data_IF_838736737328
#
_entry.id   IF_838736737328
#
_cell.length_a   1.000
_cell.length_b   1.000
_cell.length_c   1.000
_cell.angle_alpha   90.00
_cell.angle_beta   90.00
_cell.angle_gamma   90.00
#
_symmetry.space_group_name_H-M   'P 1'
#
loop_
_entity.id
_entity.type
_entity.pdbx_description
1 polymer ?
#
# COMPACT_ATOMS: atom_id res chain seq x y z
N UNK A 1 -19.49 -1.22 2.15
CA UNK A 1 -17.88 -1.37 1.50
C UNK A 1 -17.96 -1.90 3.27
N UNK A 2 -16.70 -2.52 3.06
CA UNK A 2 -16.25 -3.67 4.13
C UNK A 2 -15.10 -2.62 5.03
N UNK A 3 -14.81 -2.58 5.67
CA UNK A 3 -13.81 -2.21 7.02
C UNK A 3 -13.47 -2.89 7.76
N UNK A 4 -11.47 -3.01 7.46
CA UNK A 4 -10.94 -3.70 8.42
C UNK A 4 -9.13 -3.06 8.65
N UNK A 5 -8.47 -3.94 8.60
CA UNK A 5 -7.07 -3.73 8.58
C UNK A 5 -6.15 -4.45 7.86
N UNK A 6 -5.02 -3.77 7.66
CA UNK A 6 -3.71 -4.40 7.23
C UNK A 6 -3.14 -4.85 7.95
N UNK A 7 -3.13 -6.36 8.44
CA UNK A 7 -2.65 -7.09 9.82
C UNK A 7 -1.11 -7.07 10.01
N UNK A 8 -0.33 -6.20 9.33
CA UNK A 8 0.84 -6.10 9.46
C UNK A 8 1.67 -5.61 10.72
N UNK A 9 0.54 -4.37 11.34
CA UNK A 9 0.69 -4.11 12.63
C UNK A 9 0.52 -5.17 13.93
N UNK A 10 -0.05 -6.37 13.22
CA UNK A 10 -0.51 -7.34 14.38
C UNK A 10 0.90 -8.46 14.17
N UNK A 11 1.86 -8.11 13.01
CA UNK A 11 2.88 -9.49 12.82
C UNK A 11 3.58 -10.01 13.72
N UNK A 12 3.57 -9.55 15.18
CA UNK A 12 3.76 -10.20 16.60
C UNK A 12 3.36 -11.10 17.08
N UNK A 13 2.06 -11.44 16.52
CA UNK A 13 0.62 -12.18 17.19
C UNK A 13 0.56 -13.70 15.96
N UNK A 14 0.09 -14.47 16.55
CA UNK A 14 -0.28 -15.53 15.56
C UNK A 14 -1.56 -15.33 14.94
N UNK A 15 -1.61 -15.62 13.16
CA UNK A 15 -2.78 -15.32 12.65
C UNK A 15 -4.00 -15.19 13.19
N UNK A 16 -4.66 -16.36 13.37
CA UNK A 16 -5.59 -16.52 14.68
C UNK A 16 -6.16 -15.87 15.22
N UNK A 17 -5.02 -14.97 16.07
CA UNK A 17 -5.21 -14.09 17.17
C UNK A 17 -5.27 -12.72 16.15
N UNK A 18 -4.85 -12.57 15.84
CA UNK A 18 -4.77 -11.50 14.76
C UNK A 18 -6.22 -11.30 14.16
N UNK A 19 -6.83 -11.92 13.46
CA UNK A 19 -7.95 -12.07 12.95
C UNK A 19 -9.14 -11.93 14.40
N UNK A 20 -9.33 -12.28 15.18
CA UNK A 20 -9.91 -12.04 16.56
C UNK A 20 -10.06 -10.94 17.09
N UNK A 21 -8.50 -10.42 16.83
CA UNK A 21 -8.86 -8.98 17.67
C UNK A 21 -9.04 -8.05 16.71
N UNK A 22 -9.28 -7.89 15.15
CA UNK A 22 -9.83 -7.34 14.15
C UNK A 22 -11.90 -7.48 14.12
N UNK A 23 -12.33 -8.89 14.09
CA UNK A 23 -13.22 -9.34 14.65
C UNK A 23 -14.21 -8.37 16.42
N UNK A 24 -12.96 -8.39 16.93
CA UNK A 24 -13.37 -7.93 18.83
C UNK A 24 -13.67 -6.44 18.74
N UNK A 25 -12.72 -5.47 17.49
CA UNK A 25 -12.81 -4.44 16.99
C UNK A 25 -14.30 -4.01 16.14
N UNK A 26 -14.96 -4.87 15.71
CA UNK A 26 -15.62 -4.45 14.42
C UNK A 26 -15.36 -4.65 13.54
N UNK A 27 -14.33 -5.21 13.20
CA UNK A 27 -13.83 -4.83 11.78
C UNK A 27 -14.11 -6.18 11.05
N UNK A 28 -14.66 -6.32 9.61
CA UNK A 28 -14.96 -7.70 8.65
C UNK A 28 -13.76 -7.61 8.12
N UNK A 29 -12.83 -6.81 7.62
CA UNK A 29 -12.27 -7.10 6.42
C UNK A 29 -10.49 -7.41 7.11
N UNK A 30 -9.70 -8.16 6.20
CA UNK A 30 -8.71 -8.25 6.63
C UNK A 30 -7.70 -8.21 5.21
N UNK A 31 -6.96 -7.53 5.21
CA UNK A 31 -5.53 -7.74 4.06
C UNK A 31 -4.21 -8.16 4.87
N UNK A 32 -3.58 -9.00 4.04
CA UNK A 32 -2.66 -9.82 4.75
C UNK A 32 -1.44 -9.96 3.86
N UNK A 33 -0.30 -9.57 4.07
CA UNK A 33 0.88 -9.71 3.71
C UNK A 33 1.81 -11.02 3.18
N UNK A 34 1.77 -11.11 1.89
CA UNK A 34 2.35 -11.81 0.87
C UNK A 34 3.50 -12.34 0.65
N UNK A 35 4.43 -10.61 0.52
CA UNK A 35 5.85 -10.77 0.29
C UNK A 35 6.27 -9.07 0.54
N UNK A 36 7.45 -8.84 -0.61
CA UNK A 36 7.78 -7.51 -0.51
C UNK A 36 8.34 -6.87 0.70
N UNK A 37 8.69 -5.90 1.13
CA UNK A 37 9.65 -5.56 1.78
C UNK A 37 8.99 -5.67 3.50
N UNK A 38 8.13 -6.67 3.62
CA UNK A 38 7.89 -7.61 5.25
C UNK A 38 7.71 -8.24 4.97
N UNK A 39 8.03 -9.35 6.20
CA UNK A 39 8.00 -10.91 6.47
C UNK A 39 6.24 -11.08 6.10
N UNK A 40 5.52 -12.50 5.60
CA UNK A 40 4.64 -13.06 6.08
C UNK A 40 4.21 -13.51 6.94
N UNK A 41 4.19 -13.52 8.22
CA UNK A 41 4.15 -14.32 9.07
C UNK A 41 2.37 -14.91 9.02
N UNK A 42 1.90 -14.27 9.06
CA UNK A 42 -0.02 -14.32 8.99
C UNK A 42 -0.16 -15.36 7.41
N UNK A 43 0.54 -15.89 6.73
CA UNK A 43 0.20 -16.29 5.27
C UNK A 43 1.09 -17.54 5.27
N UNK A 44 0.44 -18.81 5.42
CA UNK A 44 1.40 -20.03 5.51
C UNK A 44 1.57 -20.61 3.20
N UNK A 45 1.94 -19.87 3.36
CA UNK A 45 2.63 -19.86 1.56
C UNK A 45 2.48 -20.94 0.92
N UNK A 46 3.50 -21.71 1.42
CA UNK A 46 3.81 -23.46 1.11
C UNK A 46 2.80 -24.34 1.33
N UNK A 47 1.95 -24.05 2.32
CA UNK A 47 1.01 -25.07 2.25
C UNK A 47 -0.35 -24.58 1.41
N UNK A 48 -0.43 -23.06 1.54
CA UNK A 48 -1.82 -22.76 0.14
C UNK A 48 -1.14 -22.78 -1.24
N UNK A 49 -0.32 -22.83 -1.56
CA UNK A 49 0.37 -23.78 -2.48
C UNK A 49 0.27 -25.12 -3.22
N UNK A 50 0.22 -25.98 -1.97
CA UNK A 50 0.64 -27.22 -2.05
C UNK A 50 -0.75 -28.09 -2.01
N UNK A 51 -1.86 -27.45 -1.26
CA UNK A 51 -3.08 -28.44 -0.68
C UNK A 51 -3.61 -27.23 -0.73
N UNK A 52 -4.94 -28.47 -1.40
CA UNK A 52 -6.46 -27.30 -0.98
C UNK A 52 -7.27 -27.31 0.56
N UNK A 53 -6.95 -28.72 0.97
CA UNK A 53 -7.31 -28.47 2.42
C UNK A 53 -6.92 -27.03 3.30
N UNK A 54 -5.80 -27.25 3.14
CA UNK A 54 -5.23 -26.41 3.64
C UNK A 54 -5.59 -24.50 3.55
N UNK A 55 -5.77 -24.14 2.45
CA UNK A 55 -6.40 -23.15 1.46
C UNK A 55 -7.78 -23.26 2.34
N UNK A 56 -8.38 -23.98 2.42
CA UNK A 56 -9.44 -24.38 3.10
C UNK A 56 -9.76 -24.08 4.80
N UNK A 57 -8.77 -24.81 5.30
CA UNK A 57 -8.66 -24.55 6.64
C UNK A 57 -7.77 -23.19 6.94
N UNK A 58 -7.23 -22.28 6.45
CA UNK A 58 -6.60 -20.86 6.28
C UNK A 58 -8.11 -20.21 6.35
N UNK A 59 -8.74 -20.20 5.15
CA UNK A 59 -9.79 -19.12 4.68
C UNK A 59 -10.96 -19.86 5.85
N UNK A 60 -11.02 -20.88 6.61
CA UNK A 60 -11.79 -21.13 7.66
C UNK A 60 -11.60 -20.45 9.00
N UNK A 61 -10.21 -20.02 9.55
CA UNK A 61 -10.15 -19.31 10.22
C UNK A 61 -10.93 -17.50 10.20
N UNK A 62 -10.90 -17.48 8.99
CA UNK A 62 -11.21 -15.89 8.84
C UNK A 62 -12.66 -16.12 8.80
N UNK A 63 -13.34 -16.73 7.85
CA UNK A 63 -15.10 -17.16 8.29
C UNK A 63 -15.60 -17.28 9.95
N UNK A 64 -14.77 -17.99 10.67
CA UNK A 64 -15.30 -18.65 11.75
C UNK A 64 -15.06 -16.85 12.57
N UNK A 65 -14.59 -16.10 12.34
CA UNK A 65 -14.33 -15.18 13.12
C UNK A 65 -15.38 -13.79 12.49
N UNK A 66 -15.96 -14.22 11.35
CA UNK A 66 -16.82 -13.09 10.54
C UNK A 66 -16.22 -12.17 9.62
N UNK A 67 -14.87 -12.34 9.61
CA UNK A 67 -13.50 -11.70 9.07
C UNK A 67 -13.45 -12.27 7.58
N UNK A 68 -13.35 -11.31 6.44
CA UNK A 68 -13.40 -11.59 5.32
C UNK A 68 -11.55 -11.55 4.80
N UNK A 69 -10.80 -12.13 4.00
CA UNK A 69 -9.60 -11.94 3.61
C UNK A 69 -10.09 -11.38 2.59
N UNK A 70 -9.93 -9.88 2.17
CA UNK A 70 -9.93 -8.77 1.08
C UNK A 70 -9.09 -8.62 0.42
N UNK A 71 -7.92 -8.79 0.52
CA UNK A 71 -6.63 -8.34 -0.21
C UNK A 71 -5.37 -9.44 0.15
N UNK A 72 -4.39 -9.37 -0.50
CA UNK A 72 -2.83 -9.75 -0.34
C UNK A 72 -2.06 -8.89 -0.66
N UNK A 73 -0.99 -8.42 0.11
CA UNK A 73 -0.29 -6.94 -0.17
C UNK A 73 1.38 -7.55 -0.22
N UNK A 74 2.15 -6.87 -1.07
CA UNK A 74 3.38 -7.46 -0.96
C UNK A 74 4.21 -6.20 -1.64
N UNK A 75 4.24 -4.42 -1.26
CA UNK A 75 4.73 -3.67 -1.29
C UNK A 75 5.81 -4.03 -1.01
N UNK A 76 6.80 -3.27 -2.38
CA UNK A 76 7.95 -3.62 -3.03
C UNK A 76 8.58 -2.92 -3.76
N UNK A 77 9.60 -2.64 -4.69
CA UNK A 77 10.33 -2.05 -5.80
C UNK A 77 11.07 -3.38 -6.51
N UNK A 78 9.40 -2.88 -7.21
CA UNK A 78 10.18 -4.31 -8.45
C UNK A 78 10.49 -4.01 -9.89
N UNK A 79 10.86 -2.33 -9.39
CA UNK A 79 11.80 -2.23 -10.85
C UNK A 79 13.08 -1.38 -10.18
N UNK A 80 13.55 -1.97 -8.35
CA UNK A 80 14.56 -1.66 -8.20
C UNK A 80 16.00 -1.61 -8.88
N UNK A 81 17.13 -0.44 -8.75
CA UNK A 81 18.09 -1.21 -10.31
C UNK A 81 19.31 -2.19 -9.73
N UNK A 82 19.24 -2.31 -8.06
CA UNK A 82 19.56 -3.36 -7.97
C UNK A 82 18.75 -4.88 -8.15
N UNK A 83 19.31 -5.67 -8.72
CA UNK A 83 18.99 -7.15 -9.39
C UNK A 83 18.94 -8.20 -7.96
N UNK A 84 18.90 -8.14 -7.34
CA UNK A 84 18.92 -9.03 -6.16
C UNK A 84 17.15 -8.55 -5.53
N UNK A 85 17.38 -6.86 -5.26
CA UNK A 85 16.26 -6.62 -4.82
C UNK A 85 14.70 -6.44 -5.47
N UNK A 86 15.30 -6.43 -6.96
CA UNK A 86 14.51 -6.18 -8.10
C UNK A 86 13.46 -7.47 -8.70
N UNK A 87 14.37 -8.43 -8.66
CA UNK A 87 14.07 -9.79 -9.05
C UNK A 87 13.16 -10.45 -7.85
N UNK A 88 13.32 -10.34 -6.43
CA UNK A 88 12.80 -10.46 -5.66
C UNK A 88 11.20 -10.54 -5.45
N UNK A 89 11.93 -8.36 -5.54
CA UNK A 89 9.89 -7.87 -5.45
C UNK A 89 8.83 -8.19 -6.66
N UNK A 90 9.90 -8.30 -7.81
CA UNK A 90 9.01 -8.82 -9.01
C UNK A 90 8.77 -9.97 -8.85
N UNK A 91 8.88 -11.00 -8.33
CA UNK A 91 8.49 -11.99 -8.57
C UNK A 91 7.64 -12.29 -6.77
N UNK A 92 7.98 -11.54 -5.88
CA UNK A 92 6.82 -11.47 -4.90
C UNK A 92 5.29 -10.84 -5.53
N UNK A 93 5.42 -9.90 -6.24
CA UNK A 93 3.93 -9.49 -7.15
C UNK A 93 3.90 -10.45 -7.98
N UNK A 94 4.32 -11.37 -8.50
CA UNK A 94 3.67 -12.60 -9.76
C UNK A 94 3.00 -13.44 -8.67
N UNK A 95 3.59 -14.01 -7.46
CA UNK A 95 3.45 -14.92 -6.65
C UNK A 95 2.44 -14.50 -5.99
N UNK A 96 1.74 -13.17 -5.42
CA UNK A 96 0.94 -12.50 -4.80
C UNK A 96 -0.68 -12.88 -5.72
N UNK A 97 -0.20 -12.68 -6.67
CA UNK A 97 -1.54 -12.80 -7.64
C UNK A 97 -1.70 -14.25 -8.23
N UNK A 98 -0.91 -15.38 -8.23
CA UNK A 98 -1.12 -16.71 -7.91
C UNK A 98 -1.55 -17.14 -6.55
N UNK A 99 -1.48 -16.32 -5.35
CA UNK A 99 -1.56 -16.86 -4.23
C UNK A 99 -3.05 -16.37 -3.85
N UNK A 100 -3.58 -15.18 -4.62
CA UNK A 100 -4.61 -14.53 -4.88
C UNK A 100 -5.69 -15.56 -5.20
N UNK A 101 -5.09 -15.94 -6.47
CA UNK A 101 -5.98 -16.59 -7.05
C UNK A 101 -6.68 -17.85 -6.54
N UNK A 102 -5.26 -18.53 -5.85
CA UNK A 102 -5.83 -19.87 -5.16
C UNK A 102 -6.46 -19.80 -4.19
N UNK A 103 -6.60 -18.46 -3.41
CA UNK A 103 -7.40 -18.11 -2.07
C UNK A 103 -8.74 -17.73 -2.67
N UNK A 104 -9.13 -17.47 -3.70
CA UNK A 104 -10.21 -17.14 -4.58
C UNK A 104 -10.38 -15.50 -3.47
N UNK A 105 -9.12 -14.78 -3.39
CA UNK A 105 -9.03 -13.26 -3.21
C UNK A 105 -8.48 -12.31 -4.49
N UNK A 106 -9.86 -11.38 -4.68
CA UNK A 106 -9.37 -10.74 -6.09
C UNK A 106 -9.06 -9.44 -5.77
N UNK A 107 -7.91 -9.14 -4.65
CA UNK A 107 -7.36 -7.87 -4.57
C UNK A 107 -5.69 -8.54 -3.98
N UNK A 108 -4.55 -7.88 -5.15
CA UNK A 108 -3.43 -7.66 -4.35
C UNK A 108 -2.71 -6.33 -4.52
N UNK A 109 -2.66 -5.62 -3.31
CA UNK A 109 -2.19 -4.50 -3.46
C UNK A 109 -0.30 -4.58 -3.55
N UNK A 110 0.07 -3.44 -3.83
CA UNK A 110 1.66 -3.12 -4.63
C UNK A 110 2.21 -2.04 -4.57
N UNK A 111 3.00 -1.35 -4.53
CA UNK A 111 3.80 -0.38 -5.05
C UNK A 111 4.51 -0.51 -7.01
N UNK A 112 4.29 0.38 -7.51
CA UNK A 112 4.79 0.72 -8.85
C UNK A 112 6.01 0.32 -8.58
N UNK A 113 7.13 0.93 -7.74
CA UNK A 113 8.60 0.86 -8.09
C UNK A 113 9.06 1.47 -8.68
N UNK A 114 10.54 1.88 -8.31
CA UNK A 114 11.38 2.99 -8.73
C UNK A 114 12.29 2.55 -9.47
N UNK A 115 13.01 2.77 -11.02
CA UNK A 115 14.02 2.06 -11.05
C UNK A 115 14.97 3.40 -11.00
N UNK A 116 16.30 3.14 -11.78
CA UNK A 116 17.43 4.27 -12.03
C UNK A 116 17.07 5.61 -12.82
N UNK A 117 17.60 6.37 -12.95
CA UNK A 117 17.78 7.42 -13.83
C UNK A 117 18.00 7.19 -15.43
N UNK A 118 18.93 5.85 -15.50
CA UNK A 118 19.94 5.65 -16.87
C UNK A 118 19.81 4.53 -17.16
N UNK A 119 20.23 3.39 -17.77
CA UNK A 119 19.96 2.40 -17.98
C UNK A 119 21.87 1.72 -16.57
N UNK A 120 22.43 2.79 -16.57
CA UNK A 120 24.01 2.25 -15.75
C UNK A 120 23.84 2.82 -14.05
N UNK A 121 22.97 3.45 -13.92
CA UNK A 121 22.51 3.75 -12.83
C UNK A 121 22.33 2.55 -11.68
N UNK A 122 22.51 2.67 -10.52
CA UNK A 122 22.65 1.87 -9.24
C UNK A 122 21.66 2.28 -8.12
N UNK A 123 21.11 3.50 -8.39
CA UNK A 123 20.00 3.78 -7.22
C UNK A 123 18.61 4.16 -7.96
N UNK A 124 17.69 4.23 -7.14
CA UNK A 124 16.08 4.52 -7.29
C UNK A 124 16.61 6.03 -7.32
N UNK A 125 15.48 6.35 -8.75
CA UNK A 125 15.62 8.26 -8.76
C UNK A 125 14.72 8.54 -8.97
N UNK A 126 13.99 9.20 -8.12
CA UNK A 126 12.47 9.94 -7.79
C UNK A 126 12.50 10.97 -8.84
N UNK A 127 12.36 10.96 -9.74
CA UNK A 127 12.11 11.93 -11.40
C UNK A 127 11.00 12.79 -10.23
N UNK A 128 10.50 13.91 -10.11
CA UNK A 128 9.60 14.57 -9.57
C UNK A 128 9.80 16.56 -10.09
N UNK A 129 8.94 17.19 -10.91
CA UNK A 129 8.83 18.24 -10.98
C UNK A 129 10.20 17.90 -12.34
N UNK A 130 10.22 17.73 -13.59
CA UNK A 130 11.34 17.56 -14.44
C UNK A 130 11.31 19.07 -15.23
N UNK A 131 11.93 20.18 -14.45
CA UNK A 131 12.34 21.65 -15.25
C UNK A 131 13.38 21.17 -16.30
N UNK A 132 14.42 20.60 -16.01
CA UNK A 132 15.54 20.52 -16.68
C UNK A 132 15.25 19.18 -17.84
N UNK A 133 15.73 19.64 -19.10
CA UNK A 133 15.17 18.64 -19.88
C UNK A 133 16.23 17.01 -19.52
N UNK A 134 17.23 17.37 -19.08
CA UNK A 134 17.77 15.67 -18.43
C UNK A 134 16.76 14.76 -17.31
N UNK A 135 16.14 15.74 -16.75
CA UNK A 135 14.90 15.10 -15.99
C UNK A 135 13.58 14.64 -16.80
N UNK A 136 13.60 15.22 -17.70
CA UNK A 136 12.50 14.64 -18.78
C UNK A 136 13.37 13.37 -19.49
N UNK A 137 14.59 12.83 -19.64
CA UNK A 137 15.26 11.64 -20.44
C UNK A 137 15.48 10.90 -19.25
N UNK A 138 15.74 11.26 -18.15
CA UNK A 138 15.58 10.26 -16.71
C UNK A 138 14.14 9.82 -16.57
N UNK A 139 12.82 10.49 -16.85
CA UNK A 139 11.85 9.99 -16.75
C UNK A 139 11.32 9.03 -17.82
N UNK A 140 11.32 9.61 -19.03
CA UNK A 140 11.03 8.73 -20.61
C UNK A 140 11.89 7.70 -19.98
N UNK A 141 13.23 7.49 -20.10
CA UNK A 141 14.06 5.85 -19.33
C UNK A 141 12.96 5.13 -18.63
N UNK A 142 12.75 5.84 -17.65
CA UNK A 142 11.68 5.20 -16.30
C UNK A 142 10.79 4.68 -16.41
N UNK A 143 10.30 5.29 -17.57
CA UNK A 143 8.86 4.87 -17.88
C UNK A 143 8.44 3.98 -19.08
N UNK A 144 9.08 4.17 -20.38
CA UNK A 144 9.59 3.73 -21.40
C UNK A 144 9.92 2.54 -21.84
N UNK A 145 10.99 2.06 -20.91
CA UNK A 145 12.12 1.15 -21.18
C UNK A 145 12.15 0.47 -19.70
N UNK A 146 11.34 0.56 -18.81
CA UNK A 146 11.27 0.36 -17.57
C UNK A 146 9.83 -0.56 -16.73
N UNK A 147 9.58 0.78 -16.83
CA UNK A 147 8.07 0.53 -15.82
C UNK A 147 6.91 0.06 -16.91
N UNK A 148 6.55 0.57 -18.15
CA UNK A 148 5.37 0.28 -18.62
C UNK A 148 5.66 -1.36 -19.67
N UNK A 149 6.90 -1.83 -19.82
CA UNK A 149 7.41 -3.12 -20.19
C UNK A 149 6.98 -4.00 -19.24
N UNK A 150 7.16 -3.98 -17.57
CA UNK A 150 7.43 -4.50 -16.98
C UNK A 150 5.52 -4.83 -16.35
N UNK A 151 4.66 -3.70 -16.38
CA UNK A 151 3.23 -3.57 -15.70
C UNK A 151 2.49 -4.10 -16.93
N UNK A 152 2.61 -4.09 -18.25
CA UNK A 152 2.20 -4.87 -19.12
C UNK A 152 1.82 -6.23 -19.12
N UNK A 153 3.24 -7.12 -18.55
CA UNK A 153 3.38 -8.27 -17.62
C UNK A 153 2.13 -8.81 -17.24
N UNK A 154 2.42 -7.59 -15.59
CA UNK A 154 1.89 -7.97 -15.07
C UNK A 154 0.01 -7.99 -15.15
N UNK A 155 -0.16 -6.76 -15.95
CA UNK A 155 -0.79 -6.00 -16.35
C UNK A 155 -2.16 -8.10 -16.81
N UNK A 156 -1.60 -8.39 -17.92
CA UNK A 156 -1.64 -9.75 -18.74
C UNK A 156 -1.81 -10.58 -17.64
N UNK A 157 -0.93 -11.25 -16.77
CA UNK A 157 -1.07 -12.24 -15.60
C UNK A 157 -2.34 -11.89 -14.50
N UNK A 158 -2.58 -10.69 -13.94
CA UNK A 158 -3.70 -10.53 -13.53
C UNK A 158 -4.73 -10.68 -14.29
N UNK A 159 -4.78 -10.33 -15.37
CA UNK A 159 -6.27 -10.52 -16.01
C UNK A 159 -6.57 -12.29 -16.55
N UNK A 160 -5.31 -13.08 -16.81
CA UNK A 160 -5.43 -14.42 -17.12
C UNK A 160 -5.85 -14.84 -15.97
N UNK A 161 -5.04 -14.04 -14.31
CA UNK A 161 -6.07 -14.93 -12.89
C UNK A 161 -6.96 -13.98 -12.42
N UNK A 162 -7.48 -13.16 -13.29
CA UNK A 162 -9.22 -12.51 -12.44
C UNK A 162 -9.12 -11.56 -11.55
N UNK A 163 -7.67 -10.88 -11.01
CA UNK A 163 -6.98 -10.47 -10.04
C UNK A 163 -6.96 -9.28 -10.30
N UNK A 164 -7.44 -8.36 -9.83
CA UNK A 164 -7.23 -6.56 -9.83
C UNK A 164 -6.00 -6.51 -8.90
N UNK A 165 -4.62 -5.85 -9.16
CA UNK A 165 -3.77 -5.18 -8.63
C UNK A 165 -3.90 -3.53 -8.43
N UNK A 166 -4.13 -3.74 -6.90
CA UNK A 166 -3.92 -2.23 -6.87
C UNK A 166 -2.55 -1.29 -6.70
N UNK A 167 -2.10 -0.50 -6.88
CA UNK A 167 -1.02 0.08 -6.87
C UNK A 167 -1.51 1.11 -5.34
N UNK A 168 -0.41 1.22 -4.46
CA UNK A 168 -0.84 2.22 -3.98
C UNK A 168 0.35 3.33 -4.63
N UNK A 169 -0.44 4.49 -4.53
CA UNK A 169 0.33 5.97 -4.80
C UNK A 169 1.02 6.27 -3.89
N UNK A 170 2.19 6.26 -3.79
CA UNK A 170 3.24 6.29 -2.59
C UNK A 170 4.44 7.09 -3.27
N UNK A 171 4.90 8.16 -2.12
CA UNK A 171 6.41 8.36 -2.77
C UNK A 171 7.15 7.68 -2.93
N UNK A 172 8.85 8.04 -3.65
CA UNK A 172 9.64 6.90 -4.08
C UNK A 172 9.40 6.35 -5.09
N UNK A 173 7.76 6.29 -5.33
CA UNK A 173 7.56 5.30 -6.76
C UNK A 173 7.27 6.01 -7.93
N UNK A 174 6.93 5.29 -9.16
CA UNK A 174 7.22 6.15 -10.26
C UNK A 174 5.27 6.26 -10.27
N UNK A 175 4.35 5.65 -9.97
CA UNK A 175 2.94 6.22 -9.16
C UNK A 175 3.05 6.38 -7.92
N UNK A 176 2.47 8.06 -7.61
CA UNK A 176 2.63 8.77 -6.24
C UNK A 176 1.64 9.54 -6.08
N UNK A 177 0.71 10.21 -7.30
CA UNK A 177 -0.21 10.53 -7.58
C UNK A 177 -1.33 10.28 -8.73
N UNK A 178 -3.00 10.65 -8.72
CA UNK A 178 -3.65 10.62 -9.91
C UNK A 178 -3.26 10.62 -11.30
N UNK A 179 -2.04 11.64 -11.62
CA UNK A 179 -1.70 11.59 -13.03
C UNK A 179 -0.59 10.85 -13.62
N UNK A 180 -0.18 10.39 -12.47
CA UNK A 180 0.72 9.02 -12.61
C UNK A 180 0.06 7.87 -12.75
N UNK A 181 -0.90 7.51 -12.20
CA UNK A 181 -1.75 6.59 -11.87
C UNK A 181 -2.65 5.99 -13.27
N UNK A 182 -2.92 7.07 -14.04
CA UNK A 182 -3.78 7.58 -14.82
C UNK A 182 -3.17 7.33 -16.09
N UNK A 183 -1.57 7.91 -16.25
CA UNK A 183 -0.52 7.40 -17.10
C UNK A 183 -0.50 6.12 -17.24
N UNK A 184 -0.04 5.65 -15.90
CA UNK A 184 0.12 3.99 -16.31
C UNK A 184 -0.88 3.22 -16.29
N UNK A 185 -1.96 3.76 -16.13
CA UNK A 185 -3.44 2.30 -16.86
C UNK A 185 -3.68 3.07 -18.08
N UNK A 186 -3.45 4.09 -18.51
CA UNK A 186 -3.48 4.25 -20.32
C UNK A 186 -2.32 3.60 -21.17
N UNK A 187 -0.95 3.84 -20.18
CA UNK A 187 -0.22 3.37 -21.52
C UNK A 187 0.11 1.85 -21.17
N UNK A 188 -0.33 0.75 -20.38
CA UNK A 188 -0.38 -0.18 -20.33
C UNK A 188 -1.55 -1.05 -20.89
N UNK A 189 -2.98 -0.22 -20.89
CA UNK A 189 -4.39 -0.68 -21.64
C UNK A 189 -4.68 -1.18 -20.27
N UNK A 190 -4.84 -0.74 -19.07
CA UNK A 190 -5.09 -1.66 -17.95
C UNK A 190 -6.51 -1.99 -18.00
N UNK A 191 -6.72 -3.04 -17.45
CA UNK A 191 -7.89 -3.66 -17.06
C UNK A 191 -7.99 -4.23 -15.67
N UNK A 192 -6.89 -4.53 -15.09
CA UNK A 192 -6.59 -5.09 -13.96
C UNK A 192 -5.81 -4.65 -13.10
N UNK A 193 -4.82 -3.81 -13.65
CA UNK A 193 -4.21 -2.99 -12.54
C UNK A 193 -4.70 -1.20 -12.51
N UNK A 194 -4.52 -1.19 -11.49
CA UNK A 194 -5.65 0.33 -10.70
C UNK A 194 -5.31 0.78 -9.43
N UNK A 195 -5.84 1.70 -9.34
CA UNK A 195 -5.01 2.19 -7.74
C UNK A 195 -6.12 1.57 -6.21
N UNK A 196 -4.25 1.70 -5.51
CA UNK A 196 -4.95 1.85 -4.06
C UNK A 196 -5.11 3.04 -3.68
N UNK A 197 -6.07 3.51 -2.55
CA UNK A 197 -6.33 4.98 -2.71
C UNK A 197 -5.87 4.95 -0.92
N UNK A 198 -4.52 4.95 -0.99
CA UNK A 198 -3.95 5.66 0.31
C UNK A 198 -4.25 7.33 0.90
N UNK A 199 -4.70 8.03 1.11
CA UNK A 199 -5.43 9.29 1.65
C UNK A 199 -4.05 10.13 2.34
N UNK A 200 -3.01 9.06 3.18
CA UNK A 200 -1.86 9.42 4.06
C UNK A 200 -0.98 10.36 2.95
N UNK A 201 -0.47 9.57 2.05
CA UNK A 201 0.53 9.84 1.27
C UNK A 201 0.09 11.00 -0.14
N UNK A 202 -1.37 11.51 -0.08
CA UNK A 202 -1.94 12.49 -0.73
C UNK A 202 -1.95 14.29 0.13
N UNK A 203 -2.16 13.87 1.72
CA UNK A 203 -2.41 15.11 1.90
C UNK A 203 -0.98 16.08 1.99
N UNK A 204 0.07 15.23 1.90
CA UNK A 204 1.15 16.42 2.58
C UNK A 204 2.03 16.37 1.38
N UNK A 205 1.14 15.78 -0.05
CA UNK A 205 1.20 16.65 -1.28
C UNK A 205 0.71 17.79 -2.05
N UNK A 206 -0.52 17.98 -0.87
CA UNK A 206 -1.33 18.99 -0.88
C UNK A 206 -2.74 18.47 -2.11
N UNK A 207 -2.72 17.23 -2.12
CA UNK A 207 -4.15 16.34 -3.03
C UNK A 207 -5.05 16.60 -1.88
N UNK A 208 -6.28 16.84 -2.62
CA UNK A 208 -7.67 16.21 -1.86
C UNK A 208 -7.93 14.69 -2.19
N UNK A 209 -8.27 13.96 -1.09
CA UNK A 209 -8.25 12.44 -1.72
C UNK A 209 -9.45 12.30 -1.94
N UNK A 210 -10.42 12.80 -1.70
CA UNK A 210 -11.76 13.06 -2.04
C UNK A 210 -12.01 13.13 -3.62
N UNK A 211 -11.75 14.61 -3.81
CA UNK A 211 -11.17 14.49 -5.42
C UNK A 211 -10.18 13.56 -5.99
N UNK A 212 -9.52 13.29 -5.80
CA UNK A 212 -8.32 12.06 -6.28
C UNK A 212 -9.56 10.52 -6.72
N UNK A 213 -10.20 9.99 -5.89
CA UNK A 213 -11.19 8.77 -5.71
C UNK A 213 -11.99 9.56 -6.83
N UNK A 214 -12.77 10.94 -6.59
CA UNK A 214 -13.93 11.16 -7.86
C UNK A 214 -12.96 11.10 -9.06
N UNK A 215 -11.62 11.66 -9.43
CA UNK A 215 -11.17 11.50 -10.42
C UNK A 215 -10.65 10.43 -11.39
N UNK A 216 -10.33 9.78 -10.04
CA UNK A 216 -9.89 7.95 -11.07
C UNK A 216 -11.24 7.34 -11.17
N UNK A 217 -12.18 7.51 -10.23
CA UNK A 217 -12.89 6.50 -10.21
C UNK A 217 -13.37 5.04 -10.39
N UNK A 218 -13.28 4.46 -11.55
CA UNK A 218 -13.35 3.17 -11.90
C UNK A 218 -12.02 2.57 -11.66
N UNK A 219 -11.34 3.12 -11.55
CA UNK A 219 -9.37 2.78 -11.38
C UNK A 219 -9.17 2.42 -9.91
N UNK A 220 -9.96 2.95 -8.98
CA UNK A 220 -9.67 3.22 -7.61
C UNK A 220 -10.31 1.17 -7.07
N UNK A 221 -9.82 0.25 -6.93
CA UNK A 221 -10.07 -0.84 -6.38
C UNK A 221 -9.84 -1.21 -5.05
N UNK A 222 -9.48 -0.61 -4.51
CA UNK A 222 -8.94 -1.14 -2.67
C UNK A 222 -9.00 0.57 -2.44
N UNK A 223 -9.11 0.58 -1.15
CA UNK A 223 -8.26 1.81 -0.25
C UNK A 223 -7.29 1.55 1.04
N UNK A 224 -7.04 2.23 1.39
CA UNK A 224 -6.18 2.09 2.80
C UNK A 224 -6.88 2.94 3.76
N UNK A 225 -7.08 3.02 5.00
CA UNK A 225 -7.22 3.81 5.81
C UNK A 225 -6.18 4.48 6.38
N UNK A 226 -5.00 5.60 7.06
CA UNK A 226 -4.59 5.82 6.59
C UNK A 226 -3.89 7.31 6.91
N UNK A 227 -3.91 7.88 8.10
CA UNK A 227 -3.98 9.14 8.26
C UNK A 227 -2.29 9.82 8.00
N UNK A 228 -2.65 11.32 8.21
CA UNK A 228 -1.32 12.32 8.08
C UNK A 228 -1.59 13.56 8.94
N UNK A 229 -1.14 13.60 9.80
CA UNK A 229 -0.52 15.11 10.70
C UNK A 229 0.03 15.92 10.06
N UNK A 230 -0.26 17.21 9.23
CA UNK A 230 0.75 18.17 8.57
C UNK A 230 1.50 18.73 10.28
N UNK A 231 2.42 19.50 10.46
CA UNK A 231 3.24 19.63 11.58
C UNK A 231 3.71 21.16 11.39
N UNK A 232 3.58 22.05 12.11
CA UNK A 232 4.07 23.38 11.99
C UNK A 232 5.44 23.84 11.22
N UNK A 233 6.13 22.77 11.10
CA UNK A 233 7.60 22.62 10.35
C UNK A 233 7.28 23.35 9.32
N UNK A 234 6.31 22.41 8.59
CA UNK A 234 6.03 22.73 7.29
C UNK A 234 5.79 24.03 6.64
N UNK A 235 5.49 25.07 7.58
CA UNK A 235 5.31 26.49 7.32
C UNK A 235 6.23 26.75 7.27
N UNK A 236 7.68 26.46 7.45
CA UNK A 236 9.10 26.87 7.18
C UNK A 236 9.62 26.12 6.22
N UNK A 237 9.93 25.08 6.37
CA UNK A 237 10.47 24.26 5.40
C UNK A 237 9.80 23.71 4.23
N UNK A 238 8.70 23.45 4.20
CA UNK A 238 7.85 22.45 2.89
C UNK A 238 7.92 21.44 3.28
N UNK A 239 7.03 20.46 3.12
CA UNK A 239 6.60 19.14 3.29
C UNK A 239 8.00 17.97 2.51
N UNK A 240 8.43 18.24 1.57
CA UNK A 240 9.91 17.69 1.51
C UNK A 240 10.86 17.93 1.72
N UNK A 241 11.64 16.87 2.80
CA UNK A 241 12.69 16.69 3.70
C UNK A 241 13.65 15.82 3.29
N UNK A 242 14.99 16.11 3.53
CA UNK A 242 16.13 15.18 3.19
C UNK A 242 16.59 14.97 4.49
N UNK A 243 16.30 15.66 5.59
CA UNK A 243 17.04 15.26 7.24
C UNK A 243 16.62 13.88 7.97
N UNK A 244 16.54 13.01 6.65
CA UNK A 244 16.13 11.72 7.29
C UNK A 244 17.75 10.76 7.71
N UNK A 245 17.44 10.48 8.59
CA UNK A 245 18.93 9.45 9.41
C UNK A 245 19.60 8.11 8.99
N UNK A 246 20.02 7.74 8.80
CA UNK A 246 20.50 6.00 8.44
C UNK A 246 20.86 5.75 9.54
N UNK A 247 19.49 4.34 9.52
CA UNK A 247 19.58 3.23 10.50
C UNK A 247 20.50 2.22 9.83
N UNK A 248 21.50 1.51 11.09
CA UNK A 248 22.54 0.01 10.79
C UNK A 248 21.55 -0.61 10.37
N UNK A 249 22.01 -1.76 9.53
CA UNK A 249 21.13 -2.99 9.75
C UNK A 249 21.12 -3.43 10.11
N UNK A 250 21.93 -3.91 11.35
CA UNK A 250 22.00 -5.06 13.12
C UNK A 250 21.13 -4.03 14.27
N UNK A 251 20.27 -2.62 13.56
CA UNK A 251 19.92 -2.28 14.82
C UNK A 251 18.46 -2.58 15.05
N UNK A 252 17.51 -3.06 16.54
CA UNK A 252 16.60 -3.64 17.22
C UNK A 252 15.82 -2.87 16.27
N UNK A 253 14.48 -3.33 15.91
CA UNK A 253 13.73 -3.15 14.87
C UNK A 253 13.82 -2.83 13.60
N UNK A 254 15.07 -2.92 12.97
CA UNK A 254 15.02 -2.39 11.80
C UNK A 254 14.31 -3.07 10.71
N UNK A 255 13.82 -1.70 10.01
CA UNK A 255 12.93 -2.79 8.86
C UNK A 255 13.86 -2.90 7.83
N UNK A 256 14.36 -4.15 7.22
CA UNK A 256 14.36 -4.72 5.51
C UNK A 256 13.57 -4.01 4.83
N UNK A 257 14.45 -3.28 3.51
CA UNK A 257 14.08 -2.93 2.12
C UNK A 257 14.11 -3.60 0.95
N UNK A 258 15.06 -4.74 1.09
CA UNK A 258 15.72 -5.50 0.71
C UNK A 258 17.02 -5.21 0.35
N UNK A 259 17.92 -6.54 0.42
CA UNK A 259 19.58 -6.26 -0.27
C UNK A 259 20.16 -5.71 0.91
N UNK A 260 20.77 -4.74 0.59
CA UNK A 260 21.64 -3.69 1.38
C UNK A 260 21.16 -2.73 2.44
N UNK A 261 19.65 -2.62 1.59
CA UNK A 261 18.77 -1.27 2.13
C UNK A 261 17.84 -1.25 3.65
N UNK A 262 17.56 -0.34 3.99
CA UNK A 262 16.84 -0.24 5.38
C UNK A 262 15.75 0.73 5.04
N UNK A 263 14.46 0.82 5.66
CA UNK A 263 14.12 2.23 6.38
C UNK A 263 15.17 3.20 7.06
N UNK A 264 14.67 4.72 6.57
CA UNK A 264 15.81 5.22 6.95
C UNK A 264 14.62 5.83 8.22
N UNK A 265 15.45 6.77 9.83
CA UNK A 265 15.14 7.15 10.63
C UNK A 265 14.18 8.94 9.88
N UNK A 266 13.25 9.02 10.67
CA UNK A 266 12.35 9.92 10.22
C UNK A 266 13.03 11.04 10.76
N UNK A 267 12.97 12.47 10.55
CA UNK A 267 13.25 13.74 11.45
C UNK A 267 12.65 13.69 12.61
N UNK A 268 13.64 14.43 13.55
CA UNK A 268 12.82 14.74 15.13
C UNK A 268 12.04 15.57 14.72
N UNK A 269 11.64 16.93 14.09
CA UNK A 269 11.04 18.20 13.61
C UNK A 269 10.49 17.35 12.04
N UNK A 270 9.73 16.34 11.62
CA UNK A 270 9.31 16.56 10.48
C UNK A 270 8.22 16.84 10.10
N UNK A 271 8.13 17.94 9.31
CA UNK A 271 6.75 18.46 8.28
C UNK A 271 5.77 17.61 8.02
N UNK A 272 5.81 16.53 8.36
CA UNK A 272 4.78 16.01 8.81
C UNK A 272 4.73 14.25 9.16
N UNK A 273 3.92 13.69 9.84
CA UNK A 273 3.82 12.68 10.15
C UNK A 273 2.54 11.85 9.96
N UNK A 274 2.68 10.15 9.85
CA UNK A 274 1.74 9.00 9.82
C UNK A 274 1.17 9.39 11.44
N UNK A 275 -0.56 9.21 11.55
CA UNK A 275 -1.11 9.36 12.63
C UNK A 275 -2.08 8.54 12.42
N UNK A 276 -2.84 7.79 13.72
CA UNK A 276 -3.40 6.70 13.38
C UNK A 276 -4.83 7.59 13.35
N UNK A 277 -5.60 7.10 12.18
CA UNK A 277 -7.28 7.35 11.82
C UNK A 277 -8.09 8.44 12.61
N UNK A 278 -7.93 9.60 12.25
CA UNK A 278 -9.00 10.65 13.50
C UNK A 278 -8.45 11.31 13.99
N UNK A 279 -6.90 11.20 14.35
CA UNK A 279 -5.95 12.06 14.75
C UNK A 279 -5.18 13.28 13.59
N UNK A 280 -4.93 13.22 12.39
CA UNK A 280 -4.98 14.30 11.25
C UNK A 280 -6.12 14.74 11.21
N UNK A 281 -6.81 13.83 10.73
CA UNK A 281 -8.15 14.25 9.98
C UNK A 281 -9.34 13.27 10.62
N UNK A 282 -10.88 14.73 10.62
CA UNK A 282 -11.67 14.43 11.95
C UNK A 282 -12.83 12.85 11.63
N UNK A 283 -13.55 12.80 11.90
CA UNK A 283 -14.85 11.80 11.47
C UNK A 283 -15.55 12.21 10.77
N UNK A 284 -15.88 13.51 10.23
CA UNK A 284 -16.51 13.86 9.32
C UNK A 284 -15.84 13.90 7.93
N UNK A 285 -14.22 14.11 8.03
CA UNK A 285 -13.66 14.41 6.42
C UNK A 285 -13.60 12.68 6.29
N UNK A 286 -13.37 11.73 7.50
CA UNK A 286 -13.46 10.13 6.88
C UNK A 286 -15.00 9.66 6.44
N UNK A 287 -16.05 9.76 6.64
CA UNK A 287 -17.14 10.35 5.92
C UNK A 287 -17.26 10.87 4.60
N UNK A 288 -16.75 11.49 4.70
CA UNK A 288 -16.84 11.97 2.84
C UNK A 288 -15.77 11.24 2.24
N UNK A 289 -14.92 10.56 2.82
CA UNK A 289 -13.72 10.28 1.71
C UNK A 289 -14.74 8.37 2.07
N UNK A 290 -15.30 7.98 2.34
CA UNK A 290 -16.03 6.69 2.77
C UNK A 290 -17.32 6.62 1.71
N UNK A 291 -17.74 7.83 1.66
CA UNK A 291 -18.86 8.34 0.54
C UNK A 291 -18.58 8.27 -1.16
N UNK A 292 -16.93 8.78 -0.89
CA UNK A 292 -16.57 9.01 -2.42
C UNK A 292 -16.63 7.63 -3.01
N UNK A 293 -15.56 6.76 -2.31
CA UNK A 293 -15.09 4.94 -2.09
C UNK A 293 -16.46 4.64 -2.22
N UNK A 294 -17.57 4.68 -1.85
CA UNK A 294 -18.94 4.13 -2.16
C UNK A 294 -19.25 4.03 -3.43
N UNK A 295 -19.50 5.07 -4.01
CA UNK A 295 -19.98 5.30 -5.32
C UNK A 295 -19.31 5.08 -6.05
N UNK A 296 -17.99 4.56 -6.11
CA UNK A 296 -17.05 3.99 -7.15
C UNK A 296 -17.34 2.51 -6.95
N UNK A 297 -17.12 1.70 -5.68
CA UNK A 297 -17.37 0.01 -5.21
C UNK A 297 -18.17 0.33 -3.75
N UNK A 298 -19.74 -0.19 -4.13
CA UNK A 298 -20.16 -0.30 -2.58
C UNK A 298 -19.79 -0.98 -1.68
N UNK A 299 -18.73 -2.16 -2.36
CA UNK A 299 -17.90 -3.58 -2.12
C UNK A 299 -16.97 -3.29 -1.64
N UNK A 300 -16.31 -2.38 -1.82
CA UNK A 300 -14.70 -1.72 -1.28
C UNK A 300 -14.69 -2.21 -0.38
N UNK A 301 -13.31 -2.60 -0.09
CA UNK A 301 -12.97 -3.01 1.38
C UNK A 301 -11.79 -1.61 1.71
N UNK A 302 -11.34 -1.01 2.61
CA UNK A 302 -11.25 -0.23 3.04
C UNK A 302 -10.11 -0.75 4.73
N UNK A 303 -9.13 -1.02 4.55
CA UNK A 303 -8.47 -1.49 5.57
C UNK A 303 -7.15 -0.36 6.25
N UNK A 304 -7.53 -0.85 7.46
CA UNK A 304 -6.36 0.61 8.35
C UNK A 304 -5.05 -0.24 8.48
N UNK A 305 -4.38 1.15 8.03
CA UNK A 305 -2.88 0.71 7.80
C UNK A 305 -2.53 1.59 8.82
N UNK A 306 -1.79 1.50 10.23
CA UNK A 306 -1.61 2.07 11.34
C UNK A 306 0.51 1.84 11.38
N UNK A 307 1.03 3.21 11.28
CA UNK A 307 2.16 3.81 11.59
C UNK A 307 2.14 4.80 12.38
N UNK A 308 1.43 4.88 13.16
CA UNK A 308 1.65 6.25 14.05
C UNK A 308 2.88 5.73 15.37
N UNK A 309 3.58 7.03 15.60
CA UNK A 309 5.13 6.92 15.98
C UNK A 309 4.84 7.01 17.37
N UNK A 310 3.65 7.79 18.04
CA UNK A 310 3.42 8.11 19.44
C UNK A 310 2.29 7.34 19.76
N UNK A 311 1.96 5.93 19.48
CA UNK A 311 1.04 5.10 19.68
C UNK A 311 1.46 4.05 19.65
N UNK A 312 1.44 2.93 20.89
CA UNK A 312 1.56 2.00 20.16
C UNK A 312 0.46 0.75 19.07
N UNK A 313 0.88 -0.25 18.74
CA UNK A 313 0.31 -1.30 17.97
C UNK A 313 -1.16 -1.09 17.86
N UNK A 314 -1.33 -1.41 19.33
CA UNK A 314 -2.97 -2.38 19.84
C UNK A 314 -4.29 -0.85 20.19
N UNK A 315 -3.84 0.24 20.46
CA UNK A 315 -4.37 1.58 21.20
C UNK A 315 -3.97 2.28 19.49
N UNK A 316 -3.30 2.40 18.99
CA UNK A 316 -3.40 3.12 17.17
C UNK A 316 -4.58 2.44 16.79
N UNK A 317 -4.82 1.31 16.40
CA UNK A 317 -5.30 0.22 15.89
C UNK A 317 -6.74 0.44 16.78
N UNK A 318 -6.88 0.58 17.92
CA UNK A 318 -8.36 0.82 18.48
C UNK A 318 -8.59 2.09 17.71
N UNK A 319 -8.25 2.82 18.52
CA UNK A 319 -8.59 4.33 17.73
C UNK A 319 -9.01 4.84 16.49
N UNK A 320 -8.04 4.16 15.59
CA UNK A 320 -8.35 4.30 14.45
C UNK A 320 -9.92 3.35 13.83
N UNK A 321 -10.00 2.37 14.62
CA UNK A 321 -11.49 1.56 14.07
C UNK A 321 -12.98 1.89 15.08
N UNK A 322 -12.41 3.10 16.09
CA UNK A 322 -13.26 3.56 16.75
C UNK A 322 -13.74 4.99 15.80
N UNK A 323 -12.98 5.47 15.03
CA UNK A 323 -12.97 6.44 14.18
C UNK A 323 -13.69 6.23 12.89
N UNK A 324 -13.30 5.31 12.17
CA UNK A 324 -13.49 4.62 10.81
C UNK A 324 -15.14 4.39 11.28
N UNK A 325 -15.28 2.99 11.99
CA UNK A 325 -16.59 2.92 11.83
C UNK A 325 -17.29 3.79 12.17
N UNK A 326 -17.40 4.84 13.18
CA UNK A 326 -18.24 5.87 13.89
C UNK A 326 -17.93 6.91 12.22
N UNK A 327 -17.48 6.54 11.32
CA UNK A 327 -17.54 7.85 10.25
C UNK A 327 -18.44 6.72 9.37
N UNK A 328 -18.21 5.48 9.25
CA UNK A 328 -18.95 4.60 8.69
C UNK A 328 -20.66 4.77 8.68
N UNK A 329 -21.08 5.01 10.03
CA UNK A 329 -22.07 5.31 10.52
C UNK A 329 -22.78 6.49 10.03
N UNK A 330 -22.09 7.08 9.20
CA UNK A 330 -22.35 8.58 8.71
C UNK A 330 -22.57 8.33 7.04
N UNK A 331 -22.16 7.49 6.78
CA UNK A 331 -22.26 7.14 5.08
C UNK A 331 -23.71 7.11 4.90
#
# INVERSE_FOLDING_TARGET
>A
MKLGAYTACLHDKPVAEAIRILSDLGLESAEVNSGGFLPAPHLPIEQIRSSQDARQEYLGLFAAAGVTLTALNCNGNPLHPDAEVRDKHSQDVRDAIDLAALLGVTRVVTMSGLPASDPGGRLPSWTVQPWDSAYLDARDYQWNEVAIPFWKQIQARAADADVKVCIEMHPHNLVYNPATMERLATEIGATHVGAEMDPSHLFWQGIDPVAAVNSLGALVYNAAAKDTRINAAAKVNGVLDDRFGRVPRDAPGVVSLGGRYTLSRWPENASWDFVAVGRGHDVDWWADFLRALEKVDPQMAVNIEHEDRELDQMDGLRSAAVTLLTAADRV
#
